data_IF_400376239232
#
_entry.id   IF_400376239232
#
_cell.length_a   1.000
_cell.length_b   1.000
_cell.length_c   1.000
_cell.angle_alpha   90.00
_cell.angle_beta   90.00
_cell.angle_gamma   90.00
#
_symmetry.space_group_name_H-M   'P 1'
#
loop_
_entity.id
_entity.type
_entity.pdbx_description
1 polymer ?
#
# COMPACT_ATOMS: atom_id res chain seq x y z
N UNK A 1 -60.28 11.52 15.86
CA UNK A 1 -58.86 11.81 16.49
C UNK A 1 -57.85 10.72 15.90
N UNK A 2 -57.75 9.73 16.94
CA UNK A 2 -56.80 8.55 16.73
C UNK A 2 -57.02 7.97 15.50
N UNK A 3 -57.84 7.87 14.54
CA UNK A 3 -57.56 7.32 13.27
C UNK A 3 -56.72 8.02 12.75
N UNK A 4 -56.59 9.53 12.78
CA UNK A 4 -56.17 10.67 11.72
C UNK A 4 -54.61 10.55 11.70
N UNK A 5 -54.44 9.63 12.80
CA UNK A 5 -52.77 9.79 13.54
C UNK A 5 -52.15 8.51 13.08
N UNK A 6 -53.20 7.34 12.82
CA UNK A 6 -52.43 5.86 12.60
C UNK A 6 -52.47 6.27 10.89
N UNK A 7 -53.57 6.94 10.34
CA UNK A 7 -53.23 6.89 8.94
C UNK A 7 -51.76 8.00 8.55
N UNK A 8 -51.66 8.68 9.31
CA UNK A 8 -50.65 9.90 9.30
C UNK A 8 -48.98 8.83 9.54
N UNK A 9 -48.80 7.93 11.08
CA UNK A 9 -48.06 6.90 10.88
C UNK A 9 -47.60 6.70 9.66
N UNK A 10 -48.90 5.96 9.37
CA UNK A 10 -48.15 4.74 8.04
C UNK A 10 -47.75 5.12 6.64
N UNK A 11 -47.99 6.44 6.80
CA UNK A 11 -47.63 7.52 5.39
C UNK A 11 -46.15 7.95 5.70
N UNK A 12 -45.83 8.11 6.96
CA UNK A 12 -44.50 8.69 7.53
C UNK A 12 -43.50 7.11 7.28
N UNK A 13 -44.39 6.13 7.75
CA UNK A 13 -43.71 4.93 7.90
C UNK A 13 -43.23 4.43 6.46
N UNK A 14 -44.12 4.67 5.39
CA UNK A 14 -44.09 3.85 4.04
C UNK A 14 -42.61 5.08 3.04
N UNK A 15 -42.68 6.36 4.18
CA UNK A 15 -41.91 7.46 3.27
C UNK A 15 -40.47 6.95 3.87
N UNK A 16 -40.30 6.65 5.15
CA UNK A 16 -39.00 6.00 5.52
C UNK A 16 -38.29 4.86 4.82
N UNK A 17 -39.34 3.82 4.57
CA UNK A 17 -39.35 2.27 3.63
C UNK A 17 -38.85 2.93 2.76
N UNK A 18 -39.18 3.64 1.93
CA UNK A 18 -38.46 4.16 0.15
C UNK A 18 -37.33 4.92 0.25
N UNK A 19 -37.59 6.01 1.14
CA UNK A 19 -35.49 6.19 1.09
C UNK A 19 -34.39 5.47 1.86
N UNK A 20 -35.00 3.88 2.83
CA UNK A 20 -34.13 3.02 2.82
C UNK A 20 -33.73 2.45 2.32
N UNK A 21 -34.89 1.79 1.04
CA UNK A 21 -34.58 1.47 -0.18
C UNK A 21 -33.60 2.38 -0.90
N UNK A 22 -33.84 3.59 -1.05
CA UNK A 22 -32.84 4.24 -2.35
C UNK A 22 -31.42 4.80 -1.67
N UNK A 23 -31.53 4.55 -0.34
CA UNK A 23 -30.17 4.78 0.55
C UNK A 23 -29.17 3.22 0.21
N UNK A 24 -29.92 2.17 0.21
CA UNK A 24 -29.69 0.88 0.11
C UNK A 24 -28.82 0.63 -1.43
N UNK A 25 -29.72 1.22 -2.31
CA UNK A 25 -29.15 1.64 -3.47
C UNK A 25 -27.70 1.69 -3.89
N UNK A 26 -27.79 3.21 -3.40
CA UNK A 26 -26.48 4.72 -3.87
C UNK A 26 -25.55 3.55 -2.52
N UNK A 27 -25.93 2.63 -1.39
CA UNK A 27 -24.36 2.22 -0.86
C UNK A 27 -24.01 0.96 -1.81
N UNK A 28 -24.75 -0.07 -2.24
CA UNK A 28 -24.13 -1.10 -3.52
C UNK A 28 -23.83 0.00 -4.34
N UNK A 29 -23.69 1.41 -4.84
CA UNK A 29 -23.10 1.69 -5.98
C UNK A 29 -21.60 2.10 -5.54
N UNK A 30 -21.73 2.82 -4.55
CA UNK A 30 -20.75 2.86 -3.68
C UNK A 30 -20.01 2.07 -3.54
N UNK A 31 -20.31 0.71 -2.87
CA UNK A 31 -19.33 -0.59 -2.93
C UNK A 31 -18.72 -1.20 -4.07
N UNK A 32 -19.43 -1.08 -5.14
CA UNK A 32 -19.21 -1.15 -6.57
C UNK A 32 -17.77 -0.14 -7.09
N UNK A 33 -17.82 0.46 -6.80
CA UNK A 33 -17.17 1.84 -7.05
C UNK A 33 -16.14 2.13 -6.66
N UNK A 34 -16.20 1.56 -5.37
CA UNK A 34 -14.42 1.19 -3.93
C UNK A 34 -13.72 0.17 -4.26
N UNK A 35 -14.65 -0.61 -4.78
CA UNK A 35 -13.87 -1.91 -5.24
C UNK A 35 -13.02 -1.40 -6.69
N UNK A 36 -13.78 -1.57 -7.57
CA UNK A 36 -12.93 -0.70 -8.82
C UNK A 36 -11.66 -0.16 -8.35
N UNK A 37 -12.33 0.95 -7.58
CA UNK A 37 -11.33 2.11 -6.88
C UNK A 37 -9.75 0.89 -6.31
N UNK A 38 -9.82 0.28 -5.42
CA UNK A 38 -9.33 -0.58 -4.81
C UNK A 38 -8.23 -1.33 -5.94
N UNK A 39 -9.16 -2.19 -6.78
CA UNK A 39 -8.14 -2.49 -7.23
C UNK A 39 -7.37 -1.50 -8.77
N UNK A 40 -7.56 -0.50 -8.81
CA UNK A 40 -6.99 0.17 -9.71
C UNK A 40 -5.35 0.94 -9.07
N UNK A 41 -6.03 0.87 -7.53
CA UNK A 41 -4.68 1.60 -6.90
C UNK A 41 -3.81 0.73 -6.63
N UNK A 42 -4.14 -1.03 -6.11
CA UNK A 42 -3.42 -2.01 -6.46
C UNK A 42 -2.16 -1.97 -7.90
N UNK A 43 -3.12 -2.23 -8.29
CA UNK A 43 -2.52 -1.59 -9.96
C UNK A 43 -1.16 -0.64 -9.97
N UNK A 44 -1.54 0.35 -9.38
CA UNK A 44 -0.75 1.67 -9.86
C UNK A 44 0.57 0.96 -8.92
N UNK A 45 -0.17 0.80 -7.74
CA UNK A 45 0.96 0.47 -6.83
C UNK A 45 2.05 -0.41 -7.28
N UNK A 46 1.51 -1.57 -7.76
CA UNK A 46 2.19 -2.49 -8.74
C UNK A 46 3.12 -2.30 -9.31
N UNK A 47 2.74 -1.25 -10.37
CA UNK A 47 3.36 -0.75 -11.61
C UNK A 47 4.04 0.22 -10.89
N UNK A 48 4.04 1.07 -10.28
CA UNK A 48 4.90 2.24 -9.70
C UNK A 48 5.92 1.15 -8.76
N UNK A 49 5.83 0.36 -8.46
CA UNK A 49 6.58 -0.49 -7.68
C UNK A 49 7.61 -0.59 -8.58
N UNK A 50 7.56 -1.49 -10.05
CA UNK A 50 8.12 -1.37 -11.10
C UNK A 50 9.06 -0.41 -11.94
N UNK A 51 8.10 0.27 -11.71
CA UNK A 51 8.71 1.72 -12.20
C UNK A 51 9.62 2.32 -11.63
N UNK A 52 9.86 1.75 -10.20
CA UNK A 52 11.08 2.73 -9.25
C UNK A 52 12.34 2.52 -9.58
N UNK A 53 13.09 3.95 -9.92
CA UNK A 53 14.48 4.00 -10.12
C UNK A 53 15.46 2.95 -9.81
N UNK A 54 14.93 2.65 -8.14
CA UNK A 54 15.90 2.07 -7.75
C UNK A 54 16.07 0.47 -8.08
N UNK A 55 15.25 -0.06 -9.06
CA UNK A 55 14.70 -1.27 -9.59
C UNK A 55 15.27 -1.43 -11.17
N UNK A 56 15.81 -0.47 -11.77
CA UNK A 56 16.22 -0.19 -12.88
C UNK A 56 17.64 0.35 -12.63
N UNK A 57 18.23 0.69 -11.34
CA UNK A 57 19.58 0.61 -11.31
C UNK A 57 20.59 -0.56 -11.65
N UNK A 58 21.36 -0.19 -12.39
CA UNK A 58 22.39 -1.13 -12.39
C UNK A 58 22.86 -1.66 -11.24
N UNK A 59 23.25 -3.32 -10.87
CA UNK A 59 23.39 -4.22 -10.13
C UNK A 59 25.35 -3.33 -9.70
N UNK A 60 25.66 -3.02 -10.60
CA UNK A 60 27.22 -2.34 -10.67
C UNK A 60 27.21 -1.09 -10.01
N UNK A 61 26.07 -0.19 -10.38
CA UNK A 61 25.91 1.28 -9.65
C UNK A 61 25.64 0.56 -8.10
N UNK A 62 24.93 -0.34 -7.60
CA UNK A 62 24.03 0.15 -7.15
C UNK A 62 25.10 -0.54 -5.79
N UNK A 63 25.89 -1.48 -6.00
CA UNK A 63 27.21 -2.29 -5.43
C UNK A 63 28.19 -0.85 -4.99
N UNK A 64 28.33 -0.20 -6.23
CA UNK A 64 29.60 1.16 -5.68
C UNK A 64 28.87 1.88 -4.48
N UNK A 65 27.21 2.23 -4.64
CA UNK A 65 26.69 2.83 -3.71
C UNK A 65 26.93 2.33 -2.30
N UNK A 66 26.90 0.86 -2.46
CA UNK A 66 26.79 0.13 -0.78
C UNK A 66 28.15 0.49 -0.26
N UNK A 67 29.08 0.13 -1.27
CA UNK A 67 30.96 0.79 -0.64
C UNK A 67 30.71 1.48 -0.20
N UNK A 68 30.22 2.67 -0.42
CA UNK A 68 30.06 3.92 -0.21
C UNK A 68 29.21 4.18 1.69
N UNK A 69 28.59 3.09 1.50
CA UNK A 69 27.62 3.10 2.78
C UNK A 69 28.22 2.88 4.23
N UNK A 70 29.41 2.08 3.43
CA UNK A 70 30.52 1.24 4.53
C UNK A 70 30.74 2.26 5.43
N UNK A 71 30.56 1.60 7.05
CA UNK A 71 31.20 2.56 8.38
C UNK A 71 32.69 3.07 7.90
N UNK A 72 32.85 4.32 8.53
CA UNK A 72 34.60 5.05 7.92
C UNK A 72 35.59 4.20 8.74
N UNK A 73 35.21 3.37 10.08
CA UNK A 73 35.93 2.82 10.61
C UNK A 73 36.50 1.56 9.92
N UNK A 74 35.65 1.29 8.82
CA UNK A 74 35.48 0.12 8.33
C UNK A 74 35.70 -1.26 9.00
N UNK A 75 34.71 -1.52 10.29
CA UNK A 75 34.20 -2.21 10.99
C UNK A 75 33.18 -2.86 10.87
N UNK A 76 33.24 -4.00 9.61
CA UNK A 76 32.09 -4.76 9.50
C UNK A 76 31.74 -5.67 10.65
N UNK A 77 30.94 -4.98 11.47
CA UNK A 77 30.26 -6.31 12.82
C UNK A 77 29.08 -6.00 11.99
N UNK A 78 28.24 -7.78 12.15
CA UNK A 78 27.05 -7.62 11.99
C UNK A 78 26.02 -7.05 13.10
N UNK A 79 25.57 -6.14 12.81
CA UNK A 79 24.92 -5.00 13.57
C UNK A 79 23.21 -4.20 12.27
N UNK A 80 22.32 -4.73 12.67
CA UNK A 80 20.98 -4.73 11.77
C UNK A 80 21.10 -3.16 11.06
N UNK A 81 21.64 -2.07 12.07
CA UNK A 81 21.65 -0.58 11.94
C UNK A 81 22.59 0.28 11.02
N UNK A 82 23.60 -0.73 10.71
CA UNK A 82 25.16 -0.30 9.85
C UNK A 82 24.99 -1.26 8.80
N UNK A 83 25.62 -0.70 7.65
CA UNK A 83 26.02 -1.36 6.34
C UNK A 83 26.90 -2.84 6.62
N UNK A 84 26.76 -3.93 6.05
CA UNK A 84 26.03 -4.18 4.48
C UNK A 84 24.84 -4.62 4.55
N UNK A 85 23.84 -4.93 6.47
CA UNK A 85 22.86 -5.28 6.65
C UNK A 85 21.89 -4.33 6.83
N UNK A 86 22.01 -2.89 6.47
CA UNK A 86 20.96 -2.28 6.92
C UNK A 86 20.57 -2.22 5.17
N UNK A 87 20.82 -1.86 4.33
CA UNK A 87 21.22 -2.23 3.11
C UNK A 87 19.99 -3.24 3.10
N UNK A 88 20.44 -4.63 3.55
CA UNK A 88 19.36 -5.67 2.95
C UNK A 88 18.15 -5.32 3.48
N UNK A 89 17.93 -4.40 4.32
CA UNK A 89 16.50 -4.38 4.66
C UNK A 89 15.61 -3.55 3.70
N UNK A 90 15.97 -2.66 2.84
CA UNK A 90 15.36 -2.33 2.31
C UNK A 90 14.08 -2.75 1.22
N UNK A 91 14.92 -4.16 0.31
CA UNK A 91 13.97 -4.90 0.21
C UNK A 91 15.02 -5.88 -0.76
N UNK A 92 14.02 -6.97 -1.24
CA UNK A 92 14.73 -8.43 -1.48
C UNK A 92 15.23 -8.11 -2.73
N UNK A 93 15.71 -7.23 -3.55
CA UNK A 93 16.56 -7.22 -4.49
C UNK A 93 17.92 -6.33 -4.12
N UNK A 94 17.60 -5.71 -2.84
CA UNK A 94 19.02 -5.19 -2.10
C UNK A 94 19.61 -6.43 -1.27
N UNK A 95 19.00 -6.61 -0.80
CA UNK A 95 19.68 -7.74 0.18
C UNK A 95 20.26 -8.75 -0.86
N UNK A 96 19.53 -9.17 -2.01
CA UNK A 96 20.08 -10.24 -2.88
C UNK A 96 21.69 -9.61 -3.79
N UNK A 97 21.93 -8.28 -4.18
CA UNK A 97 23.00 -7.69 -4.20
C UNK A 97 23.95 -7.46 -3.11
N UNK A 98 23.65 -7.15 -1.96
CA UNK A 98 24.56 -7.27 -0.68
C UNK A 98 25.02 -8.06 -0.69
N UNK A 99 24.18 -9.04 -0.19
CA UNK A 99 24.99 -10.70 -0.30
C UNK A 99 25.81 -11.16 -1.38
N UNK A 100 25.61 -10.80 -2.55
CA UNK A 100 26.37 -11.19 -4.02
C UNK A 100 27.61 -10.16 -4.31
N UNK A 101 27.73 -9.55 -2.99
CA UNK A 101 28.50 -8.38 -2.98
C UNK A 101 30.05 -9.02 -2.50
N UNK A 102 31.21 -9.54 -2.60
CA UNK A 102 31.78 -9.46 -1.67
C UNK A 102 32.89 -8.84 -0.80
N UNK A 103 33.00 -7.40 -1.45
CA UNK A 103 33.40 -6.46 -1.04
C UNK A 103 33.08 -5.62 -0.06
N UNK A 104 31.92 -6.33 0.59
CA UNK A 104 31.03 -5.97 1.59
C UNK A 104 31.29 -6.36 3.06
N UNK A 105 31.51 -7.57 2.78
CA UNK A 105 31.47 -8.78 4.16
C UNK A 105 33.25 -8.80 4.34
#
# INVERSE_FOLDING_TARGET
MLHRDIDELERLNSGVELLNAEMSRIQTLIARFDERRSHLQNNIFVRKAKIHPLRTYPVELLQEIFKHCLPEDRSIRPNARTAPLLLGQVCRRWRAISYATSELW
#
